data_IF_932000561784
#
_entry.id   IF_932000561784
#
_cell.length_a   1.000
_cell.length_b   1.000
_cell.length_c   1.000
_cell.angle_alpha   90.00
_cell.angle_beta   90.00
_cell.angle_gamma   90.00
#
_symmetry.space_group_name_H-M   'P 1'
#
loop_
_entity.id
_entity.type
_entity.pdbx_description
1 polymer ?
#
# COMPACT_ATOMS: atom_id res chain seq x y z
N UNK A 1 1.46 -6.29 -14.47
CA UNK A 1 2.28 -4.64 -13.98
C UNK A 1 2.43 -5.01 -12.74
N UNK A 2 3.11 -4.50 -11.57
CA UNK A 2 3.11 -4.25 -10.43
C UNK A 2 4.19 -3.02 -9.95
N UNK A 3 3.36 -1.64 -9.69
CA UNK A 3 4.47 -0.52 -9.43
C UNK A 3 4.64 -0.24 -8.47
N UNK A 4 6.12 -0.19 -7.82
CA UNK A 4 6.32 1.07 -6.47
C UNK A 4 6.46 2.16 -6.74
N UNK A 5 6.63 3.00 -5.33
CA UNK A 5 6.53 4.55 -5.85
C UNK A 5 8.38 4.81 -4.82
N UNK A 6 8.92 5.40 -5.05
CA UNK A 6 9.90 5.84 -4.70
C UNK A 6 10.71 6.96 -3.79
N UNK A 7 11.65 6.97 -2.97
CA UNK A 7 12.89 7.58 -2.01
C UNK A 7 13.77 7.26 -3.26
N UNK A 8 15.01 7.02 -2.53
CA UNK A 8 16.54 7.10 -2.93
C UNK A 8 16.60 6.11 -4.31
N UNK A 9 17.02 6.04 -5.16
CA UNK A 9 17.45 5.82 -6.79
C UNK A 9 18.20 4.81 -6.61
N UNK A 10 19.07 4.01 -5.32
CA UNK A 10 20.29 2.77 -4.70
C UNK A 10 20.13 3.07 -3.50
N UNK A 11 20.92 2.46 -2.99
CA UNK A 11 21.12 2.56 -1.42
C UNK A 11 22.42 3.53 -1.03
N UNK A 12 21.43 4.60 -0.28
CA UNK A 12 22.41 5.69 0.31
C UNK A 12 22.97 6.81 -0.96
N UNK A 13 21.52 6.56 -2.45
CA UNK A 13 21.98 6.75 -3.47
C UNK A 13 21.06 8.41 -2.79
N UNK A 14 20.80 9.64 -4.28
CA UNK A 14 20.21 10.81 -4.32
C UNK A 14 18.69 10.36 -3.80
N UNK A 15 17.86 11.54 -3.42
CA UNK A 15 16.73 11.13 -4.05
C UNK A 15 16.28 11.70 -5.76
N UNK A 16 15.16 11.40 -6.29
CA UNK A 16 14.94 11.35 -7.92
C UNK A 16 14.56 13.07 -7.45
N UNK A 17 14.41 13.56 -8.59
CA UNK A 17 14.05 14.73 -8.75
C UNK A 17 12.30 14.43 -9.31
N UNK A 18 12.17 13.42 -10.24
CA UNK A 18 10.91 12.94 -10.71
C UNK A 18 10.17 11.90 -10.05
N UNK A 19 8.89 11.67 -10.20
CA UNK A 19 8.52 10.05 -9.59
C UNK A 19 9.15 8.69 -10.36
N UNK A 20 9.65 7.82 -9.65
CA UNK A 20 10.23 6.58 -10.21
C UNK A 20 9.24 5.83 -9.28
N UNK A 21 9.41 4.65 -10.46
CA UNK A 21 8.27 3.23 -10.08
C UNK A 21 9.41 2.33 -11.20
N UNK A 22 9.12 1.19 -10.30
CA UNK A 22 9.85 -0.32 -10.83
C UNK A 22 8.34 -1.59 -10.88
N UNK A 23 8.42 -2.33 -11.75
CA UNK A 23 7.93 -3.51 -12.20
C UNK A 23 8.66 -4.74 -11.63
N UNK A 24 7.33 -5.02 -10.16
CA UNK A 24 8.77 -6.67 -9.32
C UNK A 24 7.61 -7.46 -9.49
N UNK A 25 7.98 -8.53 -9.18
CA UNK A 25 6.99 -9.97 -8.80
C UNK A 25 6.83 -10.06 -7.45
N UNK A 26 5.44 -10.38 -6.69
CA UNK A 26 5.42 -11.01 -6.34
C UNK A 26 6.17 -12.30 -5.62
N UNK A 27 7.02 -12.88 -4.45
CA UNK A 27 7.77 -14.04 -4.24
C UNK A 27 7.11 -14.53 -3.76
N UNK A 28 7.33 -16.07 -3.58
CA UNK A 28 6.52 -17.50 -2.79
C UNK A 28 6.96 -16.89 -1.45
N UNK A 29 6.01 -17.20 -0.21
CA UNK A 29 6.23 -17.14 1.21
C UNK A 29 7.37 -18.00 1.65
N UNK A 30 7.82 -18.87 1.07
CA UNK A 30 9.15 -19.85 1.67
C UNK A 30 10.26 -19.23 1.15
N UNK A 31 10.22 -17.96 -0.10
CA UNK A 31 11.03 -17.39 -0.43
C UNK A 31 11.45 -16.51 0.20
N UNK A 32 10.57 -15.79 0.77
CA UNK A 32 10.13 -14.82 2.18
C UNK A 32 11.20 -15.00 3.51
N UNK A 33 10.64 -16.03 3.81
CA UNK A 33 10.65 -16.46 4.75
C UNK A 33 11.98 -17.38 5.20
N UNK A 34 12.67 -17.60 4.50
CA UNK A 34 14.02 -18.34 4.12
C UNK A 34 15.28 -17.33 4.25
N UNK A 35 14.85 -15.83 3.91
CA UNK A 35 15.63 -14.41 4.05
C UNK A 35 15.59 -13.82 5.18
N UNK A 36 14.55 -13.92 6.16
CA UNK A 36 14.86 -13.26 7.14
C UNK A 36 14.30 -13.57 8.42
N UNK A 37 14.59 -13.71 9.26
CA UNK A 37 14.30 -14.06 10.69
C UNK A 37 12.80 -13.01 11.44
N UNK A 38 12.82 -12.51 10.64
CA UNK A 38 11.06 -10.93 11.00
C UNK A 38 10.64 -11.47 9.98
N UNK A 39 10.18 -12.49 9.22
CA UNK A 39 8.60 -12.96 8.44
C UNK A 39 7.98 -13.20 9.48
N UNK A 40 6.51 -12.73 8.78
CA UNK A 40 5.48 -12.70 9.95
C UNK A 40 4.36 -12.45 9.55
N UNK A 41 3.27 -13.09 10.42
CA UNK A 41 1.61 -13.12 9.49
C UNK A 41 1.56 -11.26 8.94
N UNK A 42 1.14 -11.28 7.61
CA UNK A 42 0.78 -9.73 7.36
C UNK A 42 2.07 -9.45 6.12
N UNK A 43 3.00 -10.20 6.34
CA UNK A 43 4.47 -9.55 5.68
C UNK A 43 4.05 -10.23 4.05
N UNK A 44 4.66 -10.06 3.16
CA UNK A 44 5.10 -10.46 1.65
C UNK A 44 6.52 -9.90 1.02
N UNK A 45 7.11 -10.20 0.47
CA UNK A 45 8.02 -9.81 -0.51
C UNK A 45 7.94 -9.80 -1.55
N UNK A 46 8.50 -8.79 -2.51
CA UNK A 46 8.84 -8.62 -3.78
C UNK A 46 9.73 -7.88 -4.69
N UNK A 47 9.89 -8.63 -5.71
CA UNK A 47 11.30 -8.13 -6.44
C UNK A 47 11.47 -8.99 -7.66
N UNK A 48 12.45 -8.86 -8.12
CA UNK A 48 13.08 -9.19 -9.59
C UNK A 48 14.40 -10.42 -9.41
N UNK A 49 14.19 -11.63 -9.22
CA UNK A 49 15.62 -12.37 -9.57
C UNK A 49 16.50 -12.50 -10.68
N UNK A 50 15.73 -11.81 -11.84
CA UNK A 50 16.37 -11.81 -13.24
C UNK A 50 17.10 -10.19 -12.91
N UNK A 51 17.06 -9.47 -12.48
CA UNK A 51 17.03 -8.01 -12.36
C UNK A 51 17.41 -7.74 -10.88
N UNK A 52 18.12 -7.69 -10.31
CA UNK A 52 18.16 -7.51 -8.60
C UNK A 52 17.88 -6.00 -8.16
N UNK A 53 18.37 -4.88 -8.77
CA UNK A 53 18.65 -3.34 -8.75
C UNK A 53 16.79 -3.12 -8.92
N UNK A 54 16.06 -4.28 -9.56
CA UNK A 54 14.19 -3.78 -9.05
C UNK A 54 14.15 -3.50 -7.85
N UNK A 55 14.34 -2.94 -6.61
CA UNK A 55 13.44 -2.73 -5.84
C UNK A 55 13.11 -1.47 -4.97
N UNK A 56 12.56 -1.79 -4.37
CA UNK A 56 11.90 0.06 -3.50
C UNK A 56 13.18 0.07 -2.65
N UNK A 57 13.70 1.26 -2.42
CA UNK A 57 14.78 1.45 -1.24
C UNK A 57 13.87 2.99 -0.25
N UNK A 58 15.27 2.99 0.38
CA UNK A 58 14.94 4.64 0.99
C UNK A 58 14.34 5.54 0.86
N UNK A 59 13.24 5.65 1.86
CA UNK A 59 12.23 6.83 1.64
C UNK A 59 10.73 6.17 0.61
N UNK A 60 10.97 5.05 0.59
CA UNK A 60 9.86 4.02 -0.14
C UNK A 60 9.00 4.02 0.84
N UNK A 61 8.82 3.77 1.71
CA UNK A 61 8.39 2.97 3.12
C UNK A 61 6.77 3.71 3.26
N UNK A 62 5.82 3.07 3.50
CA UNK A 62 4.73 3.68 3.56
C UNK A 62 3.73 3.41 1.59
N UNK A 63 5.00 3.49 0.87
CA UNK A 63 4.25 3.66 -0.37
C UNK A 63 3.45 2.31 -0.77
N UNK A 64 2.73 2.37 -2.35
CA UNK A 64 1.83 1.41 -2.39
C UNK A 64 2.74 0.16 -3.73
N UNK A 65 2.55 -0.73 -3.36
CA UNK A 65 2.40 -1.92 -4.24
C UNK A 65 1.52 -2.00 -5.01
N UNK A 66 1.37 -1.92 -6.51
CA UNK A 66 -0.13 -1.95 -7.22
C UNK A 66 0.09 -3.09 -8.26
N UNK A 67 -0.73 -4.34 -7.60
CA UNK A 67 -1.43 -5.14 -8.55
C UNK A 67 -2.79 -5.27 -9.55
N UNK A 68 -2.22 -5.55 -10.25
CA UNK A 68 -3.73 -4.95 -11.13
C UNK A 68 -4.95 -3.60 -11.04
N UNK A 69 -4.09 -2.77 -10.43
CA UNK A 69 -5.17 -1.74 -10.57
C UNK A 69 -5.45 -1.56 -8.92
N UNK A 70 -5.07 -2.61 -7.83
CA UNK A 70 -5.64 -2.47 -6.74
C UNK A 70 -4.20 -2.39 -5.90
N UNK A 71 -3.96 -1.97 -5.00
CA UNK A 71 -3.44 -1.76 -3.72
C UNK A 71 -2.75 -3.08 -2.99
N UNK A 72 -1.53 -4.10 -2.97
CA UNK A 72 -1.72 -5.22 -2.77
C UNK A 72 -0.57 -5.54 -1.60
N UNK A 73 0.43 -4.74 -1.80
CA UNK A 73 1.31 -4.18 -0.50
C UNK A 73 1.05 -2.96 -0.31
N UNK A 74 2.45 -2.75 0.75
CA UNK A 74 2.75 -1.18 1.15
C UNK A 74 4.37 -1.57 1.42
N UNK A 75 5.08 -0.80 1.14
CA UNK A 75 6.15 -1.20 1.02
C UNK A 75 6.92 -0.85 2.61
N UNK A 76 7.85 -1.56 3.30
CA UNK A 76 8.08 -1.93 4.66
C UNK A 76 9.56 -1.64 5.15
N UNK A 77 10.26 -2.79 4.46
CA UNK A 77 11.53 -2.37 4.66
C UNK A 77 12.70 -3.77 3.95
N UNK A 78 13.86 -3.54 3.91
CA UNK A 78 14.80 -4.32 3.20
C UNK A 78 16.40 -4.27 3.81
N UNK A 79 17.21 -5.27 3.72
CA UNK A 79 18.41 -5.60 4.37
C UNK A 79 19.41 -4.36 3.75
N UNK A 80 19.24 -3.87 2.11
CA UNK A 80 19.35 -3.11 1.45
C UNK A 80 18.55 -2.57 -0.09
N UNK A 81 18.60 -2.15 -0.53
CA UNK A 81 17.69 -1.96 -2.07
C UNK A 81 18.80 -2.77 -2.92
N UNK A 82 18.17 -3.26 -3.96
CA UNK A 82 18.75 -3.82 -5.52
C UNK A 82 19.83 -4.62 -5.19
N UNK A 83 20.14 -5.79 -4.19
CA UNK A 83 20.86 -6.96 -3.69
C UNK A 83 20.30 -8.12 -4.66
N UNK A 84 21.87 -8.88 -5.16
CA UNK A 84 20.84 -10.76 -5.57
C UNK A 84 20.57 -10.86 -4.48
N UNK A 85 19.31 -12.32 -4.99
CA UNK A 85 18.95 -12.47 -3.91
C UNK A 85 17.98 -12.18 -2.65
N UNK A 86 18.10 -11.19 -2.84
CA UNK A 86 17.20 -10.49 -1.82
C UNK A 86 16.20 -9.84 -2.35
N UNK A 87 14.92 -9.57 -2.01
CA UNK A 87 13.48 -9.11 -2.30
C UNK A 87 13.25 -7.81 -1.45
N UNK A 88 12.27 -6.79 -1.34
CA UNK A 88 11.81 -5.63 -0.57
C UNK A 88 10.61 -6.76 0.07
N UNK A 89 10.68 -6.42 1.63
CA UNK A 89 9.76 -6.44 1.88
C UNK A 89 8.21 -5.51 2.15
N UNK A 90 6.91 -6.05 2.10
CA UNK A 90 6.34 -5.51 2.36
C UNK A 90 4.77 -5.85 3.08
N UNK A 91 4.34 -4.85 3.40
CA UNK A 91 2.61 -5.29 4.49
C UNK A 91 1.73 -5.75 3.25
N UNK A 92 1.21 -7.29 3.36
CA UNK A 92 0.37 -7.54 2.86
C UNK A 92 -0.87 -7.02 2.72
N UNK A 93 -1.11 -6.33 2.74
CA UNK A 93 -2.62 -5.50 2.38
C UNK A 93 -3.98 -6.25 2.52
N UNK A 94 -3.61 -7.54 1.96
CA UNK A 94 -4.87 -8.60 1.93
C UNK A 94 -5.26 -9.13 3.22
N UNK A 95 -4.54 -8.76 4.34
CA UNK A 95 -3.98 -9.49 5.52
C UNK A 95 -4.69 -8.56 6.68
N UNK A 96 -5.11 -7.51 6.28
CA UNK A 96 -5.47 -6.26 6.81
C UNK A 96 -6.77 -5.76 6.18
N UNK A 97 -7.30 -6.69 5.42
CA UNK A 97 -8.59 -5.86 4.62
C UNK A 97 -10.16 -5.71 5.77
N UNK A 98 -10.42 -6.29 6.93
CA UNK A 98 -10.96 -6.24 7.83
C UNK A 98 -10.56 -5.24 8.63
N UNK A 99 -9.70 -4.89 9.31
CA UNK A 99 -9.17 -4.17 9.58
C UNK A 99 -8.91 -2.32 9.01
N UNK A 100 -8.84 -2.84 8.04
CA UNK A 100 -9.06 -1.40 7.14
C UNK A 100 -10.73 -1.70 6.89
N UNK A 101 -11.00 -2.13 6.81
CA UNK A 101 -12.85 -1.74 6.99
C UNK A 101 -13.37 -1.11 7.86
N UNK A 102 -12.94 -1.79 8.91
CA UNK A 102 -13.47 -1.10 10.21
C UNK A 102 -13.33 0.06 10.25
N UNK A 103 -11.99 0.62 10.15
CA UNK A 103 -11.35 1.78 10.07
C UNK A 103 -11.38 2.90 9.16
N UNK A 104 -11.20 2.38 8.03
CA UNK A 104 -11.91 2.88 6.96
C UNK A 104 -12.74 4.04 7.13
N UNK A 105 -12.91 5.27 6.21
CA UNK A 105 -14.11 6.45 5.82
C UNK A 105 -14.87 6.06 5.33
N UNK A 106 -15.16 4.71 5.38
CA UNK A 106 -16.94 3.56 4.82
C UNK A 106 -17.38 4.16 5.88
N UNK A 107 -17.17 4.64 7.19
CA UNK A 107 -18.50 4.83 8.09
C UNK A 107 -18.29 6.70 7.95
N UNK A 108 -18.52 7.15 6.81
CA UNK A 108 -20.16 8.00 6.22
C UNK A 108 -20.92 7.20 6.45
N UNK A 109 -21.39 7.55 7.82
CA UNK A 109 -23.12 6.85 8.06
C UNK A 109 -23.63 7.86 7.41
N UNK A 110 -24.34 7.28 6.49
CA UNK A 110 -25.60 8.15 5.55
C UNK A 110 -25.80 9.05 6.82
N UNK A 111 -25.50 10.51 6.88
CA UNK A 111 -26.31 11.38 7.76
C UNK A 111 -28.16 11.15 7.17
N UNK A 112 -28.52 10.58 8.28
CA UNK A 112 -29.62 9.81 7.84
C UNK A 112 -30.29 10.94 6.99
N UNK A 113 -30.32 10.31 5.91
CA UNK A 113 -31.28 10.74 4.28
C UNK A 113 -32.49 11.20 5.15
N UNK A 114 -33.14 10.54 5.85
CA UNK A 114 -34.41 10.18 5.95
C UNK A 114 -34.85 11.96 6.84
N UNK A 115 -33.37 11.58 7.97
CA UNK A 115 -33.71 13.07 8.43
C UNK A 115 -33.14 14.29 8.17
N UNK A 116 -32.51 14.11 7.25
CA UNK A 116 -32.28 15.85 6.33
C UNK A 116 -32.95 15.87 5.31
N UNK A 117 -34.06 15.18 5.04
CA UNK A 117 -35.27 14.80 3.92
C UNK A 117 -36.51 15.59 5.23
N UNK A 118 -36.41 14.92 6.10
CA UNK A 118 -37.71 15.28 6.87
C UNK A 118 -37.09 17.26 7.54
N UNK A 119 -35.78 17.08 8.22
CA UNK A 119 -35.22 18.18 7.87
C UNK A 119 -35.81 19.72 6.77
N UNK A 120 -35.49 19.44 5.83
CA UNK A 120 -35.73 20.08 4.72
C UNK A 120 -37.22 20.32 4.21
N UNK A 121 -38.10 19.07 4.45
CA UNK A 121 -39.61 19.41 4.29
C UNK A 121 -39.60 20.46 5.31
N UNK A 122 -39.37 20.13 6.96
CA UNK A 122 -40.15 20.68 7.82
C UNK A 122 -39.40 22.51 7.64
N UNK A 123 -38.13 22.48 7.30
CA UNK A 123 -37.49 23.71 7.03
C UNK A 123 -38.75 24.60 5.39
N UNK A 124 -38.76 24.04 4.78
CA UNK A 124 -40.02 24.80 3.55
C UNK A 124 -41.37 24.37 3.92
N UNK A 125 -41.74 24.05 5.20
CA UNK A 125 -42.96 24.37 5.53
C UNK A 125 -42.80 26.20 6.68
N UNK A 126 -41.94 25.48 7.80
CA UNK A 126 -42.17 26.80 8.12
C UNK A 126 -41.92 28.35 7.27
N UNK A 127 -41.74 28.39 5.88
CA UNK A 127 -41.05 29.51 5.13
C UNK A 127 -42.57 29.60 4.18
N UNK A 128 -43.32 28.60 4.68
CA UNK A 128 -45.02 29.28 3.77
C UNK A 128 -45.51 29.81 4.57
N UNK A 129 -45.57 29.99 6.08
CA UNK A 129 -46.36 30.11 7.15
C UNK A 129 -45.89 31.95 7.07
#
# INVERSE_FOLDING_TARGET
MHRAWLGSCFFRGPMPDEILHVDVSIMPDNYCDARTDKYAFGMMCAGDLADPEKDSCSGDSGGPLICNGSVTGIVSFGVKCGIPEHAGYYTNVTSYLEWIRENGFSKLRPVNLILLVILQIFLMKVKLN
#
